data_IF_530573306093
#
_entry.id   IF_530573306093
#
_cell.length_a   1.000
_cell.length_b   1.000
_cell.length_c   1.000
_cell.angle_alpha   90.00
_cell.angle_beta   90.00
_cell.angle_gamma   90.00
#
_symmetry.space_group_name_H-M   'P 1'
#
loop_
_entity.id
_entity.type
_entity.pdbx_description
1 polymer ?
#
# COMPACT_ATOMS: atom_id res chain seq x y z
N UNK A 1 -0.83 1.53 -59.52
CA UNK A 1 0.40 1.44 -59.32
C UNK A 1 0.81 2.43 -57.96
N UNK A 2 1.03 1.96 -57.37
CA UNK A 2 1.86 2.26 -55.71
C UNK A 2 1.78 3.72 -55.58
N UNK A 3 0.72 3.72 -54.08
CA UNK A 3 0.87 4.08 -52.32
C UNK A 3 2.01 4.12 -52.65
N UNK A 4 3.26 4.24 -51.75
CA UNK A 4 4.56 4.11 -51.58
C UNK A 4 4.38 4.64 -49.63
N UNK A 5 5.16 3.76 -48.97
CA UNK A 5 5.05 3.55 -47.92
C UNK A 5 6.28 4.60 -47.15
N UNK A 6 5.72 5.12 -46.03
CA UNK A 6 6.20 6.44 -45.47
C UNK A 6 6.10 6.42 -44.15
N UNK A 7 5.81 5.65 -42.79
CA UNK A 7 6.00 5.79 -41.38
C UNK A 7 6.38 4.59 -41.36
N UNK A 8 7.74 4.90 -40.73
CA UNK A 8 8.60 3.81 -40.25
C UNK A 8 8.36 3.44 -38.43
N UNK A 9 7.92 3.04 -37.94
CA UNK A 9 7.68 2.23 -36.43
C UNK A 9 8.71 3.17 -35.69
N UNK A 10 8.30 4.05 -34.78
CA UNK A 10 8.33 4.44 -33.25
C UNK A 10 7.72 3.99 -32.63
N UNK A 11 7.54 2.62 -31.97
CA UNK A 11 7.04 2.06 -31.12
C UNK A 11 7.80 2.29 -29.57
N UNK A 12 7.28 2.85 -28.39
CA UNK A 12 7.30 3.58 -27.44
C UNK A 12 7.83 2.70 -26.14
N UNK A 13 8.87 3.31 -25.74
CA UNK A 13 9.98 2.09 -24.67
C UNK A 13 9.14 1.26 -23.98
N UNK A 14 7.73 1.48 -23.46
CA UNK A 14 7.45 0.26 -23.15
C UNK A 14 7.18 -1.45 -22.95
N UNK A 15 7.67 -1.48 -24.46
CA UNK A 15 8.07 -3.01 -24.54
C UNK A 15 8.74 -3.60 -24.03
N UNK A 16 10.26 -2.96 -23.54
CA UNK A 16 11.12 -2.92 -22.46
C UNK A 16 10.65 -3.84 -20.97
N UNK A 17 9.36 -3.72 -20.47
CA UNK A 17 9.42 -3.34 -18.90
C UNK A 17 8.87 -4.76 -18.97
N UNK A 18 7.88 -5.21 -20.10
CA UNK A 18 7.06 -6.02 -20.13
C UNK A 18 8.12 -7.70 -20.90
N UNK A 19 9.18 -7.07 -21.50
CA UNK A 19 10.22 -8.11 -22.01
C UNK A 19 10.73 -9.03 -21.09
N UNK A 20 11.00 -8.43 -20.03
CA UNK A 20 11.83 -9.56 -18.95
C UNK A 20 10.52 -10.28 -18.37
N UNK A 21 9.82 -9.87 -17.96
CA UNK A 21 8.46 -10.76 -17.55
C UNK A 21 7.59 -12.00 -18.99
N UNK A 22 8.42 -11.59 -20.03
CA UNK A 22 8.10 -12.29 -21.28
C UNK A 22 9.10 -13.63 -21.22
N UNK A 23 10.14 -13.46 -20.45
CA UNK A 23 11.11 -14.23 -20.55
C UNK A 23 10.75 -16.01 -19.78
N UNK A 24 10.29 -15.42 -18.46
CA UNK A 24 9.76 -16.84 -17.58
C UNK A 24 8.24 -17.42 -18.06
N UNK A 25 8.01 -17.14 -19.47
CA UNK A 25 6.11 -17.57 -19.68
C UNK A 25 6.97 -18.76 -20.70
N UNK A 26 6.85 -19.76 -19.32
CA UNK A 26 6.74 -21.15 -19.73
C UNK A 26 5.94 -21.70 -20.87
N UNK A 27 6.96 -22.00 -22.18
CA UNK A 27 6.20 -22.51 -23.27
C UNK A 27 5.74 -23.75 -23.64
N UNK A 28 5.69 -24.36 -22.48
CA UNK A 28 5.00 -25.90 -22.30
C UNK A 28 4.19 -26.07 -20.74
N UNK A 29 2.81 -26.16 -21.08
CA UNK A 29 2.05 -26.63 -19.54
C UNK A 29 2.30 -27.98 -19.51
N UNK A 30 3.87 -28.11 -18.06
CA UNK A 30 4.47 -29.18 -17.82
C UNK A 30 3.42 -29.90 -16.81
N UNK A 31 2.24 -29.62 -16.59
CA UNK A 31 0.99 -29.76 -15.96
C UNK A 31 0.60 -30.87 -16.69
N UNK A 32 0.51 -31.03 -18.16
CA UNK A 32 -0.20 -31.85 -18.76
C UNK A 32 0.37 -33.41 -18.72
N UNK A 33 1.86 -32.89 -18.59
CA UNK A 33 3.02 -34.36 -18.51
C UNK A 33 3.13 -35.08 -17.43
N UNK A 34 2.11 -34.65 -16.25
CA UNK A 34 1.64 -35.09 -15.37
C UNK A 34 1.00 -36.22 -15.01
N UNK A 35 0.83 -37.05 -14.68
CA UNK A 35 -0.34 -38.14 -14.05
C UNK A 35 -1.69 -37.49 -13.65
N UNK A 36 -2.85 -37.78 -14.38
CA UNK A 36 -4.05 -37.23 -14.47
C UNK A 36 -4.42 -36.68 -13.02
N UNK A 37 -4.00 -37.36 -12.11
CA UNK A 37 -4.59 -37.56 -10.32
C UNK A 37 -3.85 -36.13 -9.59
N UNK A 38 -2.51 -36.60 -10.24
CA UNK A 38 -1.80 -35.11 -9.64
C UNK A 38 -1.95 -33.59 -10.23
N UNK A 39 -1.90 -34.08 -11.44
CA UNK A 39 -2.10 -32.69 -12.93
C UNK A 39 -3.83 -31.93 -12.25
N UNK A 40 -4.02 -32.66 -11.98
CA UNK A 40 -5.62 -32.16 -11.14
C UNK A 40 -5.41 -31.53 -10.18
N UNK A 41 -4.43 -32.22 -9.08
CA UNK A 41 -4.41 -31.06 -7.45
C UNK A 41 -3.59 -29.91 -7.95
N UNK A 42 -2.93 -29.46 -9.23
CA UNK A 42 -2.18 -28.22 -9.49
C UNK A 42 -2.87 -27.18 -10.23
N UNK A 43 -4.31 -27.91 -10.46
CA UNK A 43 -5.75 -26.79 -11.29
C UNK A 43 -5.19 -27.15 -13.10
N UNK A 44 -4.53 -28.08 -13.28
CA UNK A 44 -5.01 -28.79 -14.55
C UNK A 44 -6.66 -29.30 -14.74
N UNK A 45 -6.89 -28.95 -16.04
CA UNK A 45 -8.54 -29.30 -16.33
C UNK A 45 -7.85 -29.69 -17.82
N UNK A 46 -8.29 -30.80 -18.56
CA UNK A 46 -8.65 -31.02 -19.87
C UNK A 46 -9.18 -29.55 -21.02
N UNK A 47 -8.41 -29.09 -22.01
CA UNK A 47 -9.39 -27.97 -23.00
C UNK A 47 -10.41 -27.99 -23.17
N UNK A 48 -10.94 -28.96 -22.73
CA UNK A 48 -12.29 -29.41 -23.63
C UNK A 48 -13.17 -29.61 -22.24
N UNK A 49 -13.05 -29.55 -21.15
CA UNK A 49 -13.61 -29.71 -20.09
C UNK A 49 -14.38 -28.44 -19.25
N UNK A 50 -15.49 -28.52 -19.37
CA UNK A 50 -16.29 -27.40 -19.01
C UNK A 50 -16.83 -27.51 -17.54
N UNK A 51 -16.59 -25.76 -17.00
CA UNK A 51 -17.06 -26.02 -15.05
C UNK A 51 -18.98 -26.57 -15.65
N UNK A 52 -19.33 -27.19 -14.55
CA UNK A 52 -18.57 -27.56 -13.50
C UNK A 52 -17.58 -29.02 -13.98
N UNK A 53 -16.42 -29.28 -13.57
CA UNK A 53 -15.99 -30.25 -13.45
C UNK A 53 -16.60 -31.89 -13.50
N UNK A 54 -16.20 -32.56 -14.04
CA UNK A 54 -16.11 -34.12 -12.81
C UNK A 54 -15.30 -34.06 -11.83
N UNK A 55 -16.14 -34.52 -10.51
CA UNK A 55 -15.17 -35.03 -9.36
C UNK A 55 -14.38 -36.35 -9.72
N UNK A 56 -13.53 -36.89 -9.23
CA UNK A 56 -13.02 -38.29 -8.62
C UNK A 56 -13.69 -38.90 -8.90
N UNK A 57 -13.26 -39.77 -9.79
CA UNK A 57 -13.72 -41.15 -10.24
C UNK A 57 -13.78 -42.10 -9.38
N UNK A 58 -13.00 -41.97 -8.55
CA UNK A 58 -12.51 -43.23 -7.39
C UNK A 58 -12.86 -43.69 -6.32
N UNK A 59 -13.63 -43.97 -5.46
CA UNK A 59 -14.21 -44.25 -4.00
C UNK A 59 -13.16 -44.21 -3.38
N UNK A 60 -13.18 -42.81 -2.50
CA UNK A 60 -14.67 -42.62 -1.58
C UNK A 60 -15.14 -41.13 -1.97
N UNK A 61 -15.02 -40.82 -3.27
CA UNK A 61 -15.52 -39.30 -4.15
C UNK A 61 -16.27 -39.24 -4.71
N UNK A 62 -16.43 -40.78 -5.28
CA UNK A 62 -17.94 -41.08 -6.50
C UNK A 62 -19.34 -40.89 -5.57
N UNK A 63 -19.81 -40.50 -4.33
CA UNK A 63 -20.45 -39.38 -3.63
C UNK A 63 -20.76 -38.22 -3.92
N UNK A 64 -19.91 -37.41 -3.99
CA UNK A 64 -20.29 -36.45 -4.33
C UNK A 64 -21.06 -35.51 -5.17
N UNK A 65 -20.87 -36.85 -6.68
CA UNK A 65 -21.78 -36.79 -7.42
C UNK A 65 -23.18 -36.58 -7.38
N UNK A 66 -23.75 -37.40 -6.01
CA UNK A 66 -25.10 -37.73 -5.92
C UNK A 66 -25.94 -36.09 -5.15
N UNK A 67 -24.57 -35.27 -4.41
CA UNK A 67 -25.63 -33.96 -3.69
C UNK A 67 -24.97 -32.72 -4.61
N UNK A 68 -26.17 -32.14 -4.20
CA UNK A 68 -26.45 -30.30 -4.87
C UNK A 68 -25.01 -29.85 -4.72
N UNK A 69 -24.70 -29.24 -5.80
CA UNK A 69 -23.03 -28.42 -6.17
C UNK A 69 -23.31 -27.38 -4.69
N UNK A 70 -24.38 -26.84 -4.06
CA UNK A 70 -24.34 -26.03 -3.25
C UNK A 70 -23.67 -26.53 -1.90
N UNK A 71 -24.04 -27.42 -1.55
CA UNK A 71 -23.88 -28.11 -0.54
C UNK A 71 -22.48 -29.03 -0.15
N UNK A 72 -22.17 -29.18 -1.80
CA UNK A 72 -20.91 -29.73 -2.25
C UNK A 72 -20.01 -28.52 -1.68
N UNK A 73 -20.11 -27.21 -2.53
CA UNK A 73 -19.46 -25.84 -1.67
C UNK A 73 -19.34 -25.76 -0.53
N UNK A 74 -20.37 -25.55 0.38
CA UNK A 74 -20.64 -25.70 1.96
C UNK A 74 -19.72 -26.47 2.21
N UNK A 75 -19.79 -27.77 2.58
CA UNK A 75 -19.26 -29.01 3.20
C UNK A 75 -18.22 -29.12 2.86
N UNK A 76 -17.08 -28.89 1.56
CA UNK A 76 -15.65 -28.92 1.15
C UNK A 76 -15.22 -27.41 2.22
N UNK A 77 -15.74 -26.24 1.74
CA UNK A 77 -15.27 -24.62 1.92
C UNK A 77 -15.21 -25.00 3.79
N UNK A 78 -16.38 -25.18 4.66
CA UNK A 78 -15.84 -25.77 5.99
C UNK A 78 -15.03 -26.43 6.29
N UNK A 79 -14.93 -27.85 5.88
CA UNK A 79 -13.67 -28.88 6.01
C UNK A 79 -12.39 -28.30 5.47
N UNK A 80 -12.13 -27.58 4.11
CA UNK A 80 -10.84 -26.64 4.05
C UNK A 80 -10.78 -25.94 5.24
N UNK A 81 -11.64 -24.80 4.86
CA UNK A 81 -11.43 -23.49 6.38
C UNK A 81 -11.20 -24.48 7.50
N UNK A 82 -11.75 -25.37 8.26
CA UNK A 82 -11.72 -25.82 9.58
C UNK A 82 -9.90 -26.40 9.45
N UNK A 83 -9.97 -27.39 8.28
CA UNK A 83 -8.52 -28.59 8.40
C UNK A 83 -7.56 -27.74 7.87
N UNK A 84 -7.41 -26.74 7.26
CA UNK A 84 -6.21 -25.47 7.10
C UNK A 84 -5.90 -25.02 8.21
N UNK A 85 -6.64 -24.48 8.51
CA UNK A 85 -6.59 -23.92 10.38
C UNK A 85 -5.81 -24.51 11.31
N UNK A 86 -6.84 -25.79 11.83
CA UNK A 86 -5.93 -26.73 12.26
C UNK A 86 -4.55 -27.46 12.27
N UNK A 87 -5.01 -27.60 10.85
CA UNK A 87 -3.18 -28.06 10.51
C UNK A 87 -2.32 -26.81 11.21
N UNK A 88 -2.42 -25.62 10.35
CA UNK A 88 -1.36 -24.72 10.80
C UNK A 88 -1.33 -24.32 12.53
N UNK A 89 -2.31 -24.57 13.74
CA UNK A 89 -2.49 -24.81 14.93
C UNK A 89 -1.60 -25.85 15.31
N UNK A 90 -2.19 -27.14 14.87
CA UNK A 90 -1.55 -27.94 15.11
C UNK A 90 -0.16 -28.22 14.76
N UNK A 91 0.56 -27.83 13.80
CA UNK A 91 2.03 -27.86 13.49
C UNK A 91 2.71 -26.67 14.12
N UNK A 92 2.15 -25.40 14.14
CA UNK A 92 2.86 -24.61 14.97
C UNK A 92 2.78 -24.39 16.73
N UNK A 93 1.64 -25.47 17.42
CA UNK A 93 1.74 -25.78 18.43
C UNK A 93 1.88 -27.09 19.09
N UNK A 94 2.33 -28.16 18.33
CA UNK A 94 3.34 -29.17 18.60
C UNK A 94 4.52 -28.69 19.05
N UNK A 95 5.29 -29.36 19.86
CA UNK A 95 6.58 -29.57 20.16
C UNK A 95 7.32 -29.84 19.34
N UNK A 96 7.74 -29.09 18.04
CA UNK A 96 8.23 -28.72 16.60
C UNK A 96 9.52 -27.61 16.73
N UNK A 97 10.25 -27.43 15.72
CA UNK A 97 11.17 -26.45 15.94
C UNK A 97 10.73 -25.32 16.10
N UNK A 98 9.28 -24.71 15.67
CA UNK A 98 8.66 -23.68 15.52
C UNK A 98 7.80 -23.18 16.47
N UNK A 99 7.68 -23.61 18.21
CA UNK A 99 7.17 -23.89 19.11
C UNK A 99 8.43 -23.51 20.41
N UNK A 100 9.23 -24.45 20.40
CA UNK A 100 10.11 -25.04 21.07
C UNK A 100 11.43 -23.92 20.75
N UNK A 101 11.99 -23.62 19.58
CA UNK A 101 13.37 -22.89 19.30
C UNK A 101 12.77 -21.43 18.91
N UNK A 102 11.12 -21.37 18.41
CA UNK A 102 10.73 -19.85 17.94
C UNK A 102 10.26 -19.25 18.73
N UNK A 103 9.46 -19.88 19.95
CA UNK A 103 8.52 -19.46 20.43
C UNK A 103 6.90 -18.75 19.17
N UNK A 104 6.77 -19.53 19.07
CA UNK A 104 6.03 -19.02 17.47
C UNK A 104 4.79 -18.82 17.91
N UNK A 105 3.91 -18.01 17.60
CA UNK A 105 2.76 -17.84 18.10
C UNK A 105 1.52 -18.44 17.35
N UNK A 106 0.27 -19.85 18.20
CA UNK A 106 0.09 -20.63 17.79
C UNK A 106 -1.11 -20.69 16.53
N UNK A 107 -1.47 -19.42 16.16
CA UNK A 107 -1.91 -18.74 14.84
C UNK A 107 -2.06 -17.06 14.79
N UNK A 108 -1.62 -16.48 13.47
CA UNK A 108 -1.40 -15.27 13.21
C UNK A 108 -3.08 -14.83 12.54
N UNK A 109 -3.50 -14.50 13.02
CA UNK A 109 -5.02 -14.22 13.05
C UNK A 109 -5.44 -13.46 10.96
N UNK A 110 -4.61 -13.40 10.65
CA UNK A 110 -4.22 -13.30 8.79
C UNK A 110 -4.84 -14.27 8.11
N UNK A 111 -4.20 -15.25 9.14
CA UNK A 111 -4.75 -16.71 8.19
C UNK A 111 -5.76 -17.02 8.48
N UNK A 112 -7.14 -16.85 9.11
CA UNK A 112 -8.11 -17.12 9.08
C UNK A 112 -8.67 -16.25 7.94
N UNK A 113 -8.15 -14.96 7.63
CA UNK A 113 -9.05 -14.12 6.56
C UNK A 113 -8.88 -14.74 5.21
N UNK A 114 -7.19 -15.43 5.01
CA UNK A 114 -6.67 -16.38 4.16
C UNK A 114 -7.75 -17.47 3.69
N UNK A 115 -8.13 -18.19 4.72
CA UNK A 115 -9.17 -19.20 4.68
C UNK A 115 -10.17 -18.64 4.01
N UNK A 116 -11.28 -17.71 4.21
CA UNK A 116 -12.22 -17.24 4.13
C UNK A 116 -11.78 -17.35 2.12
N UNK A 117 -11.14 -16.76 1.79
CA UNK A 117 -10.25 -16.43 0.52
C UNK A 117 -9.95 -18.09 -0.47
N UNK A 118 -9.31 -18.56 0.25
CA UNK A 118 -8.95 -19.84 -0.66
C UNK A 118 -9.61 -20.94 -0.55
N UNK A 119 -10.83 -21.20 0.71
CA UNK A 119 -11.95 -22.29 0.66
C UNK A 119 -13.38 -21.89 0.28
N UNK A 120 -13.63 -20.34 0.24
CA UNK A 120 -14.81 -19.41 0.22
C UNK A 120 -15.20 -19.26 -1.42
N UNK A 121 -13.96 -18.16 -1.50
CA UNK A 121 -13.61 -17.30 -2.93
C UNK A 121 -12.87 -17.98 -3.80
N UNK A 122 -12.69 -19.11 -4.03
CA UNK A 122 -11.35 -19.95 -4.95
C UNK A 122 -11.32 -18.92 -6.19
N UNK A 123 -12.02 -18.30 -6.85
CA UNK A 123 -12.28 -18.06 -8.02
C UNK A 123 -11.61 -16.44 -8.15
N UNK A 124 -11.43 -16.67 -6.74
CA UNK A 124 -10.99 -14.95 -6.50
C UNK A 124 -9.49 -14.78 -6.83
N UNK A 125 -9.19 -13.63 -7.63
CA UNK A 125 -7.38 -13.40 -8.03
C UNK A 125 -6.82 -12.91 -7.48
N UNK A 126 -7.37 -12.30 -5.51
CA UNK A 126 -6.27 -12.25 -4.80
C UNK A 126 -6.19 -13.70 -4.27
N UNK A 127 -7.19 -14.88 -4.54
CA UNK A 127 -7.13 -16.24 -3.44
C UNK A 127 -6.14 -16.67 -4.45
N UNK A 128 -5.46 -16.26 -5.24
CA UNK A 128 -4.26 -17.37 -6.01
C UNK A 128 -3.23 -17.80 -5.33
N UNK A 129 -2.17 -18.71 -6.13
CA UNK A 129 -1.08 -19.18 -5.05
C UNK A 129 -0.84 -17.95 -4.81
N UNK A 130 0.19 -17.30 -6.11
CA UNK A 130 1.02 -16.17 -6.24
C UNK A 130 0.61 -15.30 -4.92
N UNK A 131 -0.65 -14.61 -5.32
CA UNK A 131 -1.28 -13.31 -4.25
C UNK A 131 -1.10 -14.12 -2.65
N UNK A 132 -1.47 -15.14 -2.99
CA UNK A 132 -1.43 -15.48 -1.47
C UNK A 132 0.07 -15.78 -0.37
N UNK A 133 0.91 -16.26 -1.20
CA UNK A 133 2.19 -16.40 -0.86
C UNK A 133 2.72 -15.37 -0.59
N UNK A 134 3.37 -14.72 -2.10
CA UNK A 134 4.34 -13.69 -1.81
C UNK A 134 3.29 -13.05 -1.56
N UNK A 135 2.39 -12.48 -1.20
CA UNK A 135 1.62 -11.13 -0.31
C UNK A 135 1.93 -11.57 1.16
N UNK A 136 1.79 -12.41 1.77
CA UNK A 136 1.86 -12.69 3.03
C UNK A 136 3.61 -13.02 3.31
N UNK A 137 4.51 -12.99 2.51
CA UNK A 137 6.20 -13.21 2.88
C UNK A 137 6.35 -11.80 2.87
N UNK A 138 6.05 -10.84 1.81
CA UNK A 138 6.31 -9.60 1.36
C UNK A 138 5.71 -8.35 2.65
N UNK A 139 4.83 -9.29 2.70
CA UNK A 139 4.06 -8.20 4.27
C UNK A 139 5.00 -8.56 5.35
N UNK A 140 5.22 -9.61 5.66
CA UNK A 140 6.07 -10.54 6.79
C UNK A 140 7.72 -8.93 6.68
N UNK A 141 8.41 -9.54 5.57
CA UNK A 141 9.90 -9.33 5.27
C UNK A 141 9.48 -7.81 5.41
N UNK A 142 8.08 -6.41 5.01
CA UNK A 142 8.39 -4.79 5.06
C UNK A 142 8.38 -4.37 6.64
N UNK A 143 7.19 -5.25 6.90
CA UNK A 143 6.45 -5.37 8.36
C UNK A 143 8.39 -5.56 9.40
N UNK A 144 8.62 -6.72 9.30
CA UNK A 144 9.67 -7.10 10.38
C UNK A 144 11.03 -5.91 10.32
N UNK A 145 11.40 -5.64 8.88
CA UNK A 145 12.40 -5.06 7.85
C UNK A 145 11.70 -3.48 9.01
N UNK A 146 10.77 -2.72 8.79
CA UNK A 146 10.38 -1.94 9.60
C UNK A 146 10.36 -1.82 11.31
N UNK A 147 10.09 -2.67 11.01
CA UNK A 147 10.51 -2.84 13.34
C UNK A 147 11.51 -2.85 13.53
N UNK A 148 12.08 -3.30 12.85
CA UNK A 148 13.96 -4.09 13.14
C UNK A 148 14.27 -2.47 12.96
N UNK A 149 14.22 -1.38 12.54
CA UNK A 149 14.83 -0.11 12.42
C UNK A 149 14.19 0.79 13.90
N UNK A 150 12.87 0.70 14.10
CA UNK A 150 12.42 1.27 15.14
C UNK A 150 13.45 0.66 16.29
N UNK A 151 13.29 -0.61 16.54
CA UNK A 151 13.77 -1.45 17.42
C UNK A 151 15.55 -1.01 17.79
N UNK A 152 16.45 -0.34 16.55
CA UNK A 152 17.58 -0.20 16.64
C UNK A 152 17.56 1.15 17.70
N UNK A 153 16.65 2.10 18.14
CA UNK A 153 16.03 3.25 19.37
C UNK A 153 15.91 2.37 20.76
N UNK A 154 17.09 2.32 21.35
CA UNK A 154 16.92 1.95 22.29
C UNK A 154 16.07 2.41 23.21
N UNK A 155 15.39 3.47 23.32
CA UNK A 155 14.16 3.90 23.73
C UNK A 155 13.05 2.89 23.61
N UNK A 156 12.90 2.75 22.28
CA UNK A 156 11.85 1.72 21.78
C UNK A 156 11.68 0.33 22.03
N UNK A 157 12.81 -0.22 22.62
CA UNK A 157 13.06 -1.39 22.81
C UNK A 157 12.32 -2.04 24.42
N UNK A 158 13.02 -0.87 25.31
CA UNK A 158 12.64 -0.49 27.09
C UNK A 158 10.95 -0.50 26.72
N UNK A 159 10.18 -0.12 25.50
CA UNK A 159 8.50 -0.38 25.58
C UNK A 159 8.20 -1.77 25.03
N UNK A 160 9.04 -2.61 24.26
CA UNK A 160 8.74 -4.35 24.55
C UNK A 160 8.62 -4.72 25.51
N UNK A 161 9.24 -4.61 26.75
CA UNK A 161 9.19 -5.24 27.91
C UNK A 161 8.35 -4.88 28.93
N UNK A 162 7.72 -3.34 29.00
CA UNK A 162 6.70 -3.20 29.58
C UNK A 162 5.11 -3.12 28.55
N UNK A 163 4.48 -3.99 29.19
CA UNK A 163 3.32 -4.32 28.15
C UNK A 163 1.95 -3.30 28.03
N UNK A 164 2.83 -2.08 28.10
CA UNK A 164 1.80 -1.25 27.98
C UNK A 164 1.89 -0.50 26.44
N UNK A 165 0.88 -0.30 25.52
CA UNK A 165 0.47 0.62 24.48
C UNK A 165 1.00 1.90 24.40
N UNK A 166 2.78 2.36 23.41
CA UNK A 166 3.00 3.39 23.58
C UNK A 166 2.46 3.96 22.38
N UNK A 167 2.70 5.28 22.46
CA UNK A 167 2.04 6.43 21.15
C UNK A 167 3.31 6.01 19.75
N UNK A 168 4.15 5.20 20.33
CA UNK A 168 5.46 5.22 18.81
C UNK A 168 4.57 3.67 18.22
N UNK A 169 4.12 2.61 18.84
CA UNK A 169 3.92 1.69 18.45
C UNK A 169 2.29 1.61 17.19
N UNK A 170 1.48 2.79 17.18
CA UNK A 170 1.24 2.38 15.88
C UNK A 170 1.20 3.16 15.04
N UNK A 171 2.59 4.18 14.95
CA UNK A 171 2.88 4.91 13.85
C UNK A 171 3.48 3.89 13.03
N UNK A 172 4.18 2.96 13.94
CA UNK A 172 4.84 1.53 13.23
C UNK A 172 4.07 0.56 12.70
N UNK A 173 3.29 0.27 13.40
CA UNK A 173 2.10 -0.69 12.69
C UNK A 173 1.52 0.04 11.49
N UNK A 174 1.12 1.39 11.47
CA UNK A 174 0.69 1.86 10.52
C UNK A 174 1.64 1.58 9.19
N UNK A 175 2.97 2.31 9.35
CA UNK A 175 3.60 2.46 8.55
C UNK A 175 4.25 1.12 8.05
N UNK A 176 4.06 -0.43 8.99
CA UNK A 176 4.38 -1.97 8.27
C UNK A 176 3.08 -2.29 7.42
N UNK A 177 2.23 -1.55 8.19
CA UNK A 177 0.78 -2.20 7.05
C UNK A 177 0.79 -1.76 5.77
N UNK A 178 0.95 -0.06 5.29
CA UNK A 178 1.23 0.81 4.84
C UNK A 178 2.14 0.60 3.25
N UNK A 179 3.35 0.45 3.84
CA UNK A 179 4.17 0.04 3.43
C UNK A 179 4.18 -1.38 2.77
N UNK A 180 3.82 -2.71 3.56
CA UNK A 180 3.44 -3.79 2.77
C UNK A 180 2.48 -3.35 1.98
N UNK A 181 1.47 -2.77 1.90
CA UNK A 181 0.45 -2.58 0.78
C UNK A 181 1.06 -2.32 -0.51
N UNK A 182 1.88 -0.85 -0.05
CA UNK A 182 2.22 -0.54 -0.83
C UNK A 182 3.12 -1.32 -2.10
N UNK A 183 4.25 -2.36 -1.41
CA UNK A 183 5.22 -3.40 -1.92
C UNK A 183 4.36 -4.84 -2.56
N UNK A 184 2.81 -4.63 -2.07
CA UNK A 184 2.24 -5.56 -2.82
C UNK A 184 1.61 -5.42 -4.01
N UNK A 185 1.42 -4.17 -3.82
CA UNK A 185 0.59 -3.40 -5.34
C UNK A 185 1.88 -3.12 -6.32
N UNK A 186 3.19 -3.19 -6.21
CA UNK A 186 4.02 -2.63 -6.55
C UNK A 186 4.64 -4.01 -7.69
N UNK A 187 4.55 -5.31 -6.69
CA UNK A 187 4.99 -6.51 -6.93
C UNK A 187 3.63 -6.69 -7.84
N UNK A 188 2.48 -6.74 -7.72
CA UNK A 188 1.35 -7.05 -8.09
C UNK A 188 0.72 -8.54 -7.68
N UNK A 189 1.48 -8.59 -5.98
CA UNK A 189 0.49 -10.07 -5.34
C UNK A 189 -0.18 -9.31 -4.14
N UNK A 190 -0.94 -8.42 -4.39
CA UNK A 190 -1.85 -8.04 -3.59
C UNK A 190 -2.63 -8.95 -2.97
N UNK A 191 -2.56 -9.33 -1.73
CA UNK A 191 -3.86 -10.32 -0.28
C UNK A 191 -3.95 -9.48 0.45
N UNK A 192 -5.20 -9.50 0.32
CA UNK A 192 -5.87 -8.22 1.74
C UNK A 192 -5.55 -8.82 3.00
N UNK A 193 -5.80 -10.39 3.01
CA UNK A 193 -5.41 -10.55 4.86
C UNK A 193 -3.59 -10.51 4.96
N UNK A 194 -2.86 -10.48 4.05
CA UNK A 194 -1.52 -10.37 3.99
C UNK A 194 -0.71 -9.10 4.93
N UNK A 195 -1.59 -7.78 4.58
CA UNK A 195 -1.50 -6.49 5.30
C UNK A 195 -1.75 -6.37 6.88
N UNK A 196 -2.67 -7.36 7.47
CA UNK A 196 -2.45 -7.75 8.92
C UNK A 196 -1.19 -8.73 9.37
N UNK A 197 -0.77 -9.38 8.06
CA UNK A 197 0.76 -10.08 8.73
C UNK A 197 1.85 -9.18 9.02
N UNK A 198 1.62 -8.15 7.86
CA UNK A 198 3.19 -6.95 8.28
C UNK A 198 2.54 -6.03 9.17
N UNK A 199 1.40 -5.54 9.96
CA UNK A 199 0.88 -4.93 10.84
C UNK A 199 1.53 -5.59 12.23
N UNK A 200 0.88 -7.00 12.11
CA UNK A 200 1.46 -8.04 13.45
C UNK A 200 3.09 -8.25 13.44
N UNK A 201 3.96 -7.89 13.02
CA UNK A 201 4.82 -7.60 12.96
C UNK A 201 5.65 -6.42 13.67
N UNK A 202 5.16 -5.33 14.12
CA UNK A 202 4.66 -4.13 14.97
C UNK A 202 4.16 -4.13 15.96
N UNK A 203 2.91 -4.84 15.99
CA UNK A 203 1.93 -4.58 17.10
C UNK A 203 2.08 -5.84 17.87
N UNK A 204 2.35 -7.08 17.88
CA UNK A 204 2.23 -8.26 18.36
C UNK A 204 3.51 -8.52 18.99
N UNK A 205 3.71 -8.50 20.57
CA UNK A 205 5.08 -8.59 21.18
C UNK A 205 5.67 -10.25 21.07
N UNK A 206 5.15 -10.90 20.85
CA UNK A 206 5.62 -12.42 20.31
C UNK A 206 6.29 -12.74 19.24
N UNK A 207 5.68 -11.33 18.30
CA UNK A 207 5.90 -11.54 16.70
C UNK A 207 7.44 -10.55 16.57
N UNK A 208 7.54 -9.03 17.02
CA UNK A 208 8.39 -8.60 17.64
C UNK A 208 9.27 -8.96 18.19
N UNK A 209 9.16 -10.13 19.13
CA UNK A 209 10.71 -10.96 19.52
C UNK A 209 10.91 -11.85 19.01
N UNK A 210 9.98 -12.83 17.73
CA UNK A 210 10.42 -13.93 16.85
C UNK A 210 11.53 -12.81 15.58
N UNK A 211 11.46 -11.79 15.66
CA UNK A 211 12.39 -10.71 14.45
C UNK A 211 12.51 -11.42 13.38
N UNK A 212 13.56 -11.52 12.49
CA UNK A 212 13.87 -12.29 11.17
C UNK A 212 12.95 -13.61 11.20
N UNK A 213 12.79 -14.53 12.25
CA UNK A 213 12.55 -15.82 12.18
C UNK A 213 11.14 -15.93 11.88
N UNK A 214 9.96 -14.30 11.93
CA UNK A 214 9.20 -14.33 11.67
C UNK A 214 8.70 -14.56 10.11
N UNK A 215 9.51 -14.53 8.89
CA UNK A 215 9.91 -14.60 7.45
C UNK A 215 9.63 -16.34 7.20
N UNK A 216 10.36 -17.20 7.85
CA UNK A 216 10.30 -18.57 7.86
C UNK A 216 8.82 -19.34 7.96
N UNK A 217 8.09 -18.90 9.46
CA UNK A 217 7.25 -19.21 9.96
C UNK A 217 6.21 -18.76 9.65
N UNK A 218 6.06 -17.92 8.75
CA UNK A 218 4.60 -16.87 7.45
C UNK A 218 4.88 -17.79 6.19
N UNK A 219 6.25 -18.36 6.03
CA UNK A 219 6.39 -19.19 4.57
C UNK A 219 6.18 -20.45 4.98
N UNK A 220 6.19 -21.26 5.71
CA UNK A 220 5.77 -22.53 6.44
C UNK A 220 4.55 -22.15 6.57
N UNK A 221 3.91 -21.75 7.14
CA UNK A 221 1.79 -21.55 7.31
C UNK A 221 1.48 -21.02 6.09
N UNK A 222 1.68 -20.31 4.99
CA UNK A 222 1.35 -20.65 4.50
C UNK A 222 1.56 -21.59 3.06
N UNK A 223 2.81 -21.91 3.27
CA UNK A 223 2.50 -23.01 2.35
C UNK A 223 1.77 -24.72 2.79
N UNK A 224 1.88 -24.95 4.01
CA UNK A 224 1.06 -25.77 4.35
C UNK A 224 -0.31 -25.40 4.17
N UNK A 225 -0.67 -24.05 4.39
CA UNK A 225 -2.51 -23.97 3.82
C UNK A 225 -2.72 -23.74 2.27
N UNK A 226 -1.38 -23.55 1.67
CA UNK A 226 -1.72 -23.69 0.14
C UNK A 226 -2.00 -25.10 0.01
N UNK A 227 -1.28 -26.21 0.19
CA UNK A 227 -0.71 -27.40 0.05
C UNK A 227 -2.45 -28.02 0.84
N UNK A 228 -2.88 -27.78 2.12
CA UNK A 228 -4.05 -28.13 1.89
C UNK A 228 -5.44 -27.38 1.11
N UNK A 229 -5.37 -26.54 0.60
CA UNK A 229 -6.32 -25.48 -0.53
C UNK A 229 -6.10 -26.57 -1.77
N UNK A 230 -4.81 -26.76 -2.14
CA UNK A 230 -4.83 -27.67 -3.45
C UNK A 230 -5.59 -28.64 -3.32
N UNK A 231 -5.88 -29.25 -2.31
CA UNK A 231 -6.09 -30.70 -1.85
C UNK A 231 -7.66 -30.11 -2.43
N UNK A 232 -8.56 -29.94 -1.09
CA UNK A 232 -9.38 -29.58 -0.91
C UNK A 232 -10.40 -29.19 -2.21
N UNK A 233 -10.13 -27.77 -2.62
CA UNK A 233 -10.67 -27.51 -3.74
C UNK A 233 -10.73 -28.23 -4.92
N UNK A 234 -9.49 -29.65 -5.28
CA UNK A 234 -9.75 -30.16 -6.34
C UNK A 234 -10.99 -31.40 -6.00
N UNK A 235 -10.90 -32.00 -4.86
CA UNK A 235 -11.88 -33.03 -4.72
C UNK A 235 -13.38 -32.90 -5.52
N UNK A 236 -13.50 -32.14 -5.67
CA UNK A 236 -15.19 -31.99 -5.76
C UNK A 236 -14.99 -31.62 -7.44
N UNK A 237 -15.95 -30.85 -7.88
CA UNK A 237 -16.17 -30.16 -9.06
C UNK A 237 -15.84 -28.89 -9.19
N UNK A 238 -15.17 -28.65 -8.35
CA UNK A 238 -14.08 -26.92 -8.34
C UNK A 238 -12.70 -26.98 -9.12
N UNK A 239 -12.27 -25.84 -9.01
CA UNK A 239 -11.25 -26.23 -9.60
C UNK A 239 -10.05 -24.87 -9.09
N UNK A 240 -9.21 -25.41 -8.54
CA UNK A 240 -8.34 -24.26 -7.92
C UNK A 240 -6.64 -24.70 -8.13
N UNK A 241 -5.48 -23.84 -8.39
CA UNK A 241 -5.92 -22.59 -8.78
C UNK A 241 -6.44 -22.43 -10.37
N UNK A 242 -7.15 -21.18 -10.62
CA UNK A 242 -7.33 -20.71 -11.70
C UNK A 242 -5.72 -20.40 -12.64
N UNK A 243 -4.96 -20.40 -11.92
CA UNK A 243 -3.63 -19.88 -12.47
C UNK A 243 -2.15 -19.74 -11.12
N UNK A 244 -1.13 -19.99 -11.79
CA UNK A 244 -0.40 -19.51 -10.84
C UNK A 244 0.56 -18.45 -10.91
N UNK A 245 0.55 -17.78 -11.78
CA UNK A 245 1.49 -16.75 -11.91
C UNK A 245 0.63 -15.64 -12.58
N UNK A 246 -0.44 -15.88 -13.38
CA UNK A 246 -1.14 -14.70 -14.34
C UNK A 246 -2.67 -14.96 -15.05
N UNK A 247 -3.41 -13.63 -14.25
CA UNK A 247 -3.86 -13.13 -15.22
C UNK A 247 -4.50 -11.73 -14.61
N UNK A 248 -3.93 -10.33 -15.09
CA UNK A 248 -4.57 -9.37 -15.09
C UNK A 248 -4.31 -8.77 -13.47
N UNK A 249 -3.88 -7.28 -13.94
CA UNK A 249 -3.72 -7.07 -13.08
C UNK A 249 -4.57 -6.75 -11.35
N UNK A 250 -4.56 -7.13 -10.32
CA UNK A 250 -5.82 -7.51 -9.54
C UNK A 250 -6.85 -6.25 -8.91
N UNK A 251 -6.24 -5.18 -8.88
CA UNK A 251 -6.70 -3.99 -8.11
C UNK A 251 -6.75 -2.64 -9.31
N UNK A 252 -5.82 -2.45 -10.26
CA UNK A 252 -5.71 -1.96 -11.38
C UNK A 252 -5.09 -1.94 -12.78
N UNK A 253 -6.57 -2.93 -13.74
CA UNK A 253 -5.63 -2.31 -14.94
C UNK A 253 -6.00 -0.87 -15.42
N UNK A 254 -4.88 -0.75 -15.41
CA UNK A 254 -4.61 0.51 -16.55
C UNK A 254 -4.77 0.16 -17.62
N UNK A 255 -5.84 -0.51 -18.25
CA UNK A 255 -5.86 -0.32 -19.66
C UNK A 255 -5.78 1.44 -19.89
N UNK A 256 -4.75 1.40 -20.94
CA UNK A 256 -4.16 2.85 -21.57
C UNK A 256 -5.66 2.77 -22.58
N UNK A 257 -6.47 3.87 -22.01
CA UNK A 257 -7.73 4.36 -22.68
C UNK A 257 -6.87 5.75 -23.35
N UNK A 258 -6.67 5.76 -24.89
CA UNK A 258 -6.15 6.88 -25.08
C UNK A 258 -6.81 8.02 -24.92
N UNK A 259 -8.11 8.78 -24.62
CA UNK A 259 -9.05 9.15 -23.93
C UNK A 259 -8.23 9.86 -22.47
N UNK A 260 -8.07 9.14 -21.67
CA UNK A 260 -7.64 9.40 -20.49
C UNK A 260 -6.34 10.01 -20.15
N UNK A 261 -5.03 9.34 -21.29
CA UNK A 261 -3.72 9.97 -21.08
C UNK A 261 -3.78 11.32 -21.79
N UNK A 262 -5.15 11.52 -23.11
CA UNK A 262 -5.17 12.97 -23.79
C UNK A 262 -5.92 14.01 -22.13
N UNK A 263 -6.56 13.07 -21.45
CA UNK A 263 -7.12 14.52 -20.34
C UNK A 263 -5.85 14.27 -19.50
N UNK A 264 -5.18 13.35 -19.05
CA UNK A 264 -4.00 13.96 -17.99
C UNK A 264 -3.21 14.41 -18.79
N UNK A 265 -2.49 14.59 -19.95
CA UNK A 265 -1.73 15.15 -20.67
C UNK A 265 -2.23 16.83 -20.72
N UNK A 266 -3.74 17.04 -20.82
CA UNK A 266 -4.38 18.32 -20.99
C UNK A 266 -4.50 19.16 -19.46
N UNK A 267 -4.87 17.81 -18.66
CA UNK A 267 -4.29 18.50 -17.25
C UNK A 267 -3.25 19.02 -16.85
N UNK A 268 -2.39 18.46 -16.81
CA UNK A 268 -1.00 18.75 -16.89
C UNK A 268 -0.57 20.19 -17.41
N UNK A 269 -1.03 20.15 -18.75
CA UNK A 269 -0.77 21.76 -19.68
C UNK A 269 -1.47 22.88 -19.09
N UNK A 270 -2.44 22.62 -18.78
CA UNK A 270 -3.25 23.78 -18.00
C UNK A 270 -2.41 23.83 -16.46
N UNK A 271 -2.31 23.01 -15.52
CA UNK A 271 -1.23 23.27 -14.57
C UNK A 271 -0.16 23.84 -14.93
N UNK A 272 0.68 23.71 -15.79
CA UNK A 272 2.09 24.33 -16.84
C UNK A 272 1.32 26.05 -16.97
N UNK A 273 0.04 25.86 -17.77
CA UNK A 273 -0.14 27.58 -18.32
C UNK A 273 -0.54 28.31 -16.78
N UNK A 274 -1.15 28.16 -15.98
CA UNK A 274 -1.43 28.72 -14.46
C UNK A 274 0.02 28.43 -13.89
N UNK A 275 0.85 28.28 -14.11
CA UNK A 275 1.96 28.43 -13.17
C UNK A 275 2.73 29.13 -14.15
N UNK A 276 2.91 29.00 -15.32
CA UNK A 276 3.97 29.68 -16.64
C UNK A 276 3.02 31.42 -16.64
N UNK A 277 1.53 31.57 -16.32
CA UNK A 277 1.20 32.79 -16.00
C UNK A 277 1.28 33.50 -14.38
N UNK A 278 0.65 32.97 -13.04
CA UNK A 278 1.21 33.54 -11.73
C UNK A 278 2.84 33.58 -11.79
N UNK A 279 3.82 32.87 -12.52
CA UNK A 279 4.90 33.39 -12.27
C UNK A 279 5.32 34.76 -13.63
N UNK A 280 4.89 35.26 -14.73
CA UNK A 280 4.86 36.05 -15.17
C UNK A 280 3.69 37.48 -14.31
N UNK A 281 2.50 36.74 -14.04
CA UNK A 281 2.31 38.11 -12.54
C UNK A 281 3.11 38.25 -11.80
N UNK A 282 3.56 37.55 -11.26
CA UNK A 282 4.89 37.76 -10.05
C UNK A 282 6.11 39.19 -10.20
N UNK A 283 6.81 38.51 -11.47
CA UNK A 283 7.59 38.91 -12.21
C UNK A 283 7.30 40.14 -13.00
N UNK A 284 6.34 40.50 -13.10
CA UNK A 284 5.96 41.93 -13.62
C UNK A 284 5.28 42.85 -12.22
N UNK A 285 4.67 42.08 -11.45
CA UNK A 285 4.27 42.75 -10.10
C UNK A 285 5.62 42.85 -8.89
N UNK A 286 6.87 42.30 -9.41
CA UNK A 286 8.43 42.84 -8.87
C UNK A 286 8.85 44.13 -9.69
N UNK A 287 8.69 43.76 -11.07
CA UNK A 287 9.09 45.03 -11.98
C UNK A 287 8.89 46.23 -11.67
N UNK A 288 7.18 46.25 -11.33
CA UNK A 288 6.53 47.65 -11.42
C UNK A 288 6.96 47.59 -9.68
N UNK A 289 7.19 47.13 -8.55
CA UNK A 289 7.73 47.69 -7.44
C UNK A 289 8.99 48.12 -7.54
N UNK A 290 9.71 47.76 -8.10
CA UNK A 290 10.80 48.36 -8.75
C UNK A 290 11.33 49.73 -8.94
N UNK A 291 10.57 49.78 -9.97
CA UNK A 291 10.08 51.26 -10.56
C UNK A 291 9.63 52.19 -9.59
N UNK A 292 8.39 51.84 -8.97
CA UNK A 292 7.85 52.71 -8.03
C UNK A 292 8.63 53.22 -6.80
N UNK A 293 9.50 52.63 -6.77
CA UNK A 293 10.91 52.93 -5.85
C UNK A 293 11.83 53.34 -6.71
N UNK A 294 12.24 53.35 -7.79
CA UNK A 294 13.07 54.13 -8.39
C UNK A 294 12.35 55.99 -8.29
N UNK A 295 11.19 55.68 -8.76
CA UNK A 295 10.48 57.26 -8.75
C UNK A 295 10.37 57.57 -7.75
N UNK A 296 10.20 57.11 -6.61
CA UNK A 296 10.39 57.53 -5.36
C UNK A 296 11.36 58.16 -4.81
N UNK A 297 12.38 57.35 -5.11
CA UNK A 297 13.98 57.63 -5.05
C UNK A 297 14.03 59.06 -5.82
N UNK A 298 13.86 59.64 -7.04
CA UNK A 298 13.82 60.65 -7.55
C UNK A 298 13.13 61.82 -7.55
N UNK A 299 12.04 61.28 -6.77
CA UNK A 299 11.35 62.59 -6.53
C UNK A 299 11.99 62.62 -4.83
N UNK A 300 12.39 62.29 -4.10
CA UNK A 300 13.30 62.32 -3.00
C UNK A 300 14.38 63.27 -3.04
N UNK A 301 15.08 62.71 -3.85
CA UNK A 301 16.09 63.76 -4.68
C UNK A 301 15.94 65.23 -5.37
N UNK A 302 14.87 65.06 -5.98
CA UNK A 302 14.43 66.46 -6.14
C UNK A 302 13.87 67.39 -4.93
N UNK A 303 13.27 66.30 -4.45
CA UNK A 303 13.04 67.50 -2.68
C UNK A 303 13.75 68.00 -2.33
N UNK A 304 14.93 66.87 -2.02
CA UNK A 304 16.09 67.61 -1.08
C UNK A 304 16.74 68.51 -2.13
N UNK A 305 16.90 68.58 -2.99
CA UNK A 305 17.44 69.63 -3.86
C UNK A 305 16.65 70.97 -4.06
N UNK A 306 15.51 71.01 -3.60
CA UNK A 306 14.36 72.41 -3.35
C UNK A 306 14.48 72.61 -2.13
N UNK A 307 15.23 72.18 -1.08
CA UNK A 307 15.42 72.36 0.02
C UNK A 307 16.52 73.16 0.34
N UNK A 308 17.34 73.07 -0.84
CA UNK A 308 19.01 74.02 -0.75
C UNK A 308 19.22 74.75 -1.48
N UNK A 309 17.71 76.22 -1.14
CA UNK A 309 17.72 77.55 -1.36
C UNK A 309 18.37 77.90 0.16
N UNK A 310 19.68 78.92 -0.70
CA UNK A 310 20.27 79.60 0.74
C UNK A 310 19.59 80.82 0.93
N UNK A 311 18.38 81.26 1.25
CA UNK A 311 18.19 82.99 1.34
C UNK A 311 16.70 82.69 2.10
N UNK A 312 16.77 82.44 3.48
CA UNK A 312 16.15 83.47 4.46
C UNK A 312 15.86 83.02 6.09
N UNK A 313 17.67 83.09 6.51
CA UNK A 313 18.05 83.55 7.48
C UNK A 313 17.34 84.95 8.15
N UNK A 314 16.52 84.83 9.24
CA UNK A 314 16.21 85.73 9.88
C UNK A 314 15.34 85.10 11.25
N UNK A 315 16.63 85.02 12.10
CA UNK A 315 16.76 85.60 13.60
C UNK A 315 15.45 84.73 14.60
N UNK A 316 16.09 84.25 15.94
CA UNK A 316 15.71 84.16 17.25
C UNK A 316 15.66 82.88 17.80
N UNK A 317 16.47 82.71 18.82
CA UNK A 317 17.28 81.71 19.70
C UNK A 317 15.86 80.96 20.24
N UNK A 318 15.76 79.74 20.91
CA UNK A 318 15.51 79.13 21.98
C UNK A 318 14.00 78.57 22.09
N UNK A 319 13.58 77.39 22.07
CA UNK A 319 13.32 76.08 23.10
C UNK A 319 13.27 74.75 22.99
N UNK A 320 14.47 74.25 23.01
CA UNK A 320 14.37 72.66 23.83
C UNK A 320 13.64 72.85 24.77
N UNK A 321 12.32 72.16 25.07
CA UNK A 321 11.20 71.27 26.14
C UNK A 321 9.81 72.04 26.03
N UNK A 322 9.35 71.69 25.72
CA UNK A 322 7.43 71.42 25.74
C UNK A 322 6.52 71.20 24.37
N UNK A 323 6.20 69.80 24.30
CA UNK A 323 5.11 69.84 25.08
C UNK A 323 5.02 67.90 25.52
N UNK A 324 5.47 67.82 26.64
CA UNK A 324 4.59 66.38 26.84
C UNK A 324 2.97 66.82 26.76
N UNK A 325 1.94 65.95 27.07
CA UNK A 325 0.73 65.70 27.19
C UNK A 325 -0.30 66.28 26.37
N UNK A 326 -1.08 64.96 25.70
CA UNK A 326 -2.72 65.10 25.87
C UNK A 326 -2.51 63.40 25.68
N UNK A 327 -2.91 62.77 26.77
CA UNK A 327 -4.00 61.65 27.05
C UNK A 327 -4.58 60.21 26.14
N UNK A 328 -4.77 59.12 26.52
CA UNK A 328 -4.74 58.23 26.86
C UNK A 328 -5.29 57.07 25.99
N UNK A 329 -4.69 55.49 26.79
CA UNK A 329 -5.60 54.81 27.08
C UNK A 329 -5.90 53.88 25.63
N UNK A 330 -6.21 52.57 25.93
CA UNK A 330 -5.99 51.71 27.29
C UNK A 330 -6.10 49.96 26.92
N UNK A 331 -4.91 49.12 27.12
CA UNK A 331 -5.31 47.76 27.97
C UNK A 331 -5.91 46.62 26.81
N UNK A 332 -5.57 45.17 26.41
CA UNK A 332 -4.79 44.65 28.03
C UNK A 332 -4.74 43.24 27.41
N UNK A 333 -3.53 42.03 28.15
CA UNK A 333 -2.86 41.35 27.55
C UNK A 333 -3.78 40.32 29.06
N UNK A 334 -4.40 38.92 29.08
CA UNK A 334 -4.15 38.38 29.84
C UNK A 334 -4.38 36.96 29.75
N UNK A 335 -3.71 36.22 28.96
CA UNK A 335 -3.25 34.91 29.92
C UNK A 335 -4.17 34.00 30.83
N UNK A 336 -4.46 32.64 29.62
CA UNK A 336 -4.31 31.32 30.79
C UNK A 336 -5.41 30.42 30.03
N UNK A 337 -4.35 29.12 29.96
CA UNK A 337 -5.08 27.63 30.28
C UNK A 337 -6.12 27.28 30.51
N UNK A 338 -5.80 26.18 29.57
CA UNK A 338 -6.67 24.56 29.66
C UNK A 338 -8.14 24.11 30.29
N UNK A 339 -8.84 23.66 30.05
CA UNK A 339 -8.95 22.15 30.43
C UNK A 339 -10.48 22.03 30.31
N UNK A 340 -10.93 20.84 29.63
CA UNK A 340 -11.38 19.92 29.65
C UNK A 340 -13.33 20.17 29.51
N UNK A 341 -13.58 19.05 29.07
CA UNK A 341 -14.68 18.11 28.69
C UNK A 341 -16.30 19.01 28.43
N UNK A 342 -16.81 18.23 27.64
CA UNK A 342 -18.17 17.69 28.02
C UNK A 342 -18.53 16.14 26.67
N UNK A 343 -18.80 15.12 26.78
CA UNK A 343 -19.77 14.54 26.13
C UNK A 343 -21.13 15.03 26.31
N UNK A 344 -21.83 14.38 25.18
CA UNK A 344 -23.09 14.34 25.14
C UNK A 344 -24.20 14.83 25.28
N UNK A 345 -25.35 15.47 24.33
CA UNK A 345 -26.57 15.06 24.27
C UNK A 345 -27.41 15.79 22.67
N UNK A 346 -27.42 14.64 21.94
CA UNK A 346 -29.47 14.29 21.17
C UNK A 346 -29.07 13.28 20.13
#
# INVERSE_FOLDING_TARGET
MQLSNGNEKRQPIQRRAYGILRWFKVHRDYRASLPPIISRFTGYRAPEAEPPYEPLPFPPFTWLTKIPLRLEVWILGWIGAFGGILLIEAIMSTSTAFRDVYHTPTIITSFGASAVLLFGVIESPVAQPRNFVLGHFISALVGTAITRLWVLNGSYQGWLDNTEFHPSTFINGGLSMATSLLAMLITGTAHPPAGATGLNAAVQTQVVTLSWRYLPTILASSLIMLGWALIINNLGRRRYPLYWWAPGATFVCIEENPELQKAEEGEVEREEMEEGELERESTAASERLSEDSREAGERSRRLSSRVLDPERIQTGPSSLQSAIDSFPGEFSNRRLSSSRERCQSD
#
